data_IF_137647372056
#
_entry.id   IF_137647372056
#
_cell.length_a   1.000
_cell.length_b   1.000
_cell.length_c   1.000
_cell.angle_alpha   90.00
_cell.angle_beta   90.00
_cell.angle_gamma   90.00
#
_symmetry.space_group_name_H-M   'P 1'
#
loop_
_entity.id
_entity.type
_entity.pdbx_description
1 polymer ?
#
# COMPACT_ATOMS: atom_id res chain seq x y z
N UNK A 1 -25.00 -11.26 9.91
CA UNK A 1 -25.81 -10.06 11.16
C UNK A 1 -24.98 -9.68 12.29
N UNK A 2 -23.98 -8.75 12.21
CA UNK A 2 -23.39 -8.13 14.02
C UNK A 2 -24.12 -7.14 13.88
N UNK A 3 -24.80 -7.52 15.33
CA UNK A 3 -25.47 -6.38 15.96
C UNK A 3 -24.24 -4.94 16.74
N UNK A 4 -25.10 -4.18 16.26
CA UNK A 4 -24.31 -2.53 16.96
C UNK A 4 -24.46 -3.01 18.33
N UNK A 5 -23.58 -2.44 19.64
CA UNK A 5 -23.79 -1.83 21.25
C UNK A 5 -24.25 -0.47 20.62
N UNK A 6 -25.84 0.02 21.72
CA UNK A 6 -25.64 1.34 21.97
C UNK A 6 -24.75 1.92 22.95
N UNK A 7 -24.76 3.43 23.24
CA UNK A 7 -25.03 4.18 24.09
C UNK A 7 -24.47 3.82 25.60
N UNK A 8 -23.81 4.71 25.85
CA UNK A 8 -23.29 5.58 27.25
C UNK A 8 -23.70 6.94 27.62
N UNK A 9 -23.90 7.84 28.30
CA UNK A 9 -24.58 8.83 28.40
C UNK A 9 -23.50 9.84 28.93
N UNK A 10 -23.77 11.36 28.26
CA UNK A 10 -22.68 12.26 28.90
C UNK A 10 -23.14 12.48 30.63
N UNK A 11 -21.94 12.80 31.32
CA UNK A 11 -21.90 13.42 32.69
C UNK A 11 -21.72 14.73 32.53
N UNK A 12 -22.31 15.72 33.02
CA UNK A 12 -22.37 17.45 33.12
C UNK A 12 -21.86 17.44 34.52
N UNK A 13 -20.45 18.13 34.19
CA UNK A 13 -19.86 18.91 35.30
C UNK A 13 -19.72 20.78 35.51
N UNK A 14 -20.35 20.96 36.28
CA UNK A 14 -20.32 22.36 36.15
C UNK A 14 -18.89 23.14 36.91
N UNK A 15 -19.30 24.70 36.49
CA UNK A 15 -18.03 25.08 36.59
C UNK A 15 -17.97 25.77 38.14
N UNK A 16 -16.83 25.82 39.15
CA UNK A 16 -16.64 26.32 40.19
C UNK A 16 -15.75 27.95 40.02
N UNK A 17 -16.68 28.89 40.72
CA UNK A 17 -16.27 30.04 40.58
C UNK A 17 -15.11 30.46 41.43
N UNK A 18 -14.02 30.69 41.09
CA UNK A 18 -12.69 30.78 42.14
C UNK A 18 -13.06 32.25 42.81
N UNK A 19 -12.75 33.15 44.38
CA UNK A 19 -13.04 33.75 45.05
C UNK A 19 -11.87 35.06 45.04
N UNK A 20 -12.82 36.48 44.67
CA UNK A 20 -11.14 37.25 44.13
C UNK A 20 -11.08 37.94 46.10
N UNK A 21 -9.90 37.59 46.23
CA UNK A 21 -9.03 38.22 47.73
C UNK A 21 -9.58 39.99 47.59
N UNK A 22 -9.77 40.48 48.43
CA UNK A 22 -10.18 42.17 49.05
C UNK A 22 -8.76 42.24 49.14
N UNK A 23 -8.76 43.80 48.88
CA UNK A 23 -7.30 44.74 48.57
C UNK A 23 -8.12 45.88 50.16
N UNK A 24 -7.29 46.11 51.26
CA UNK A 24 -7.84 47.05 52.49
C UNK A 24 -6.38 48.05 52.11
N UNK A 25 -6.87 49.35 52.03
CA UNK A 25 -5.97 50.44 52.15
C UNK A 25 -6.03 51.64 53.09
N UNK A 26 -5.32 51.27 53.96
CA UNK A 26 -4.73 52.12 55.24
C UNK A 26 -3.27 51.38 55.62
N UNK A 27 -2.12 52.13 55.56
CA UNK A 27 -1.57 52.90 56.41
C UNK A 27 -0.30 53.77 55.89
N UNK A 28 -0.39 55.47 56.03
CA UNK A 28 0.32 56.19 56.90
C UNK A 28 1.98 56.21 56.51
N UNK A 29 1.88 57.45 56.09
CA UNK A 29 3.33 57.80 55.80
C UNK A 29 4.44 58.12 56.59
N UNK A 30 5.62 57.84 56.42
CA UNK A 30 6.88 58.40 57.10
C UNK A 30 7.82 58.89 56.38
N UNK A 31 8.55 59.77 56.90
CA UNK A 31 9.36 61.07 56.30
C UNK A 31 10.59 60.45 56.09
N UNK A 32 11.73 61.34 54.97
CA UNK A 32 12.51 60.91 53.99
C UNK A 32 13.56 61.25 55.16
N UNK A 33 14.82 59.74 54.96
CA UNK A 33 15.89 59.92 55.70
C UNK A 33 17.04 60.14 53.87
N UNK A 34 17.95 61.33 54.22
CA UNK A 34 18.96 61.05 52.83
C UNK A 34 19.91 60.16 53.77
N UNK A 35 19.94 59.27 52.83
CA UNK A 35 20.83 58.14 53.03
C UNK A 35 21.95 58.17 51.24
N UNK A 36 23.44 58.12 51.83
CA UNK A 36 24.04 57.89 50.27
C UNK A 36 23.95 57.22 49.37
N UNK A 37 24.25 57.64 47.83
CA UNK A 37 24.10 56.22 47.05
C UNK A 37 24.60 55.20 47.01
N UNK A 38 23.42 54.30 46.65
CA UNK A 38 24.18 52.81 46.94
C UNK A 38 25.11 52.74 45.82
N UNK A 39 26.06 52.08 45.60
CA UNK A 39 26.76 51.47 44.38
C UNK A 39 26.27 50.23 43.53
N UNK A 40 25.92 50.47 42.27
CA UNK A 40 25.20 49.97 42.27
C UNK A 40 26.00 48.58 41.76
N UNK A 41 26.15 47.29 42.11
CA UNK A 41 25.89 45.86 42.10
C UNK A 41 25.07 45.61 40.50
N UNK A 42 25.62 44.95 39.78
CA UNK A 42 25.68 44.88 38.36
C UNK A 42 24.97 43.13 38.42
N UNK A 43 23.79 42.82 39.39
CA UNK A 43 22.82 41.82 39.83
C UNK A 43 22.22 41.78 38.81
N UNK A 44 21.39 42.57 37.91
CA UNK A 44 20.07 42.41 37.25
C UNK A 44 20.53 42.03 35.61
N UNK A 45 22.05 41.69 35.37
CA UNK A 45 22.35 41.06 34.12
C UNK A 45 22.24 39.87 33.83
N UNK A 46 22.32 39.02 35.26
CA UNK A 46 22.13 37.68 35.79
C UNK A 46 20.72 37.05 35.45
N UNK A 47 19.64 37.65 35.96
CA UNK A 47 18.66 38.05 36.58
C UNK A 47 17.94 37.24 35.15
N UNK A 48 18.16 38.67 33.70
CA UNK A 48 17.73 38.51 32.97
C UNK A 48 18.34 37.85 31.90
N UNK A 49 19.01 37.32 32.07
CA UNK A 49 20.19 35.89 31.49
C UNK A 49 19.44 35.05 31.55
N UNK A 50 19.30 34.57 32.62
CA UNK A 50 18.34 33.05 33.74
C UNK A 50 16.72 32.96 33.53
N UNK A 51 16.29 34.29 32.61
CA UNK A 51 14.83 33.83 32.01
C UNK A 51 14.86 34.50 31.05
N UNK A 52 15.68 34.43 30.01
CA UNK A 52 16.07 34.63 28.58
C UNK A 52 16.60 33.41 28.27
N UNK A 53 17.28 32.96 28.49
CA UNK A 53 17.70 31.60 28.17
C UNK A 53 16.57 30.30 28.28
N UNK A 54 15.37 30.06 29.46
CA UNK A 54 14.49 29.64 28.50
C UNK A 54 13.59 29.42 27.87
N UNK A 55 13.05 31.22 27.98
CA UNK A 55 12.22 31.70 26.68
C UNK A 55 12.79 31.00 25.14
N UNK A 56 14.65 31.50 24.95
CA UNK A 56 15.11 31.34 23.69
C UNK A 56 14.70 30.00 23.49
N UNK A 57 15.51 28.62 24.58
CA UNK A 57 15.32 27.35 24.31
C UNK A 57 13.71 27.18 24.19
N UNK A 58 12.80 27.67 24.82
CA UNK A 58 11.02 27.46 24.39
C UNK A 58 10.77 27.29 22.83
N UNK A 59 11.29 28.34 22.51
CA UNK A 59 11.01 29.34 21.33
C UNK A 59 11.46 28.34 20.13
N UNK A 60 12.79 28.02 20.72
CA UNK A 60 13.71 27.08 19.25
C UNK A 60 12.57 25.56 19.69
N UNK A 61 12.20 25.10 20.73
CA UNK A 61 11.76 24.04 20.54
C UNK A 61 10.31 24.03 20.40
N UNK A 62 9.71 25.15 20.04
CA UNK A 62 8.08 25.53 19.13
C UNK A 62 8.54 26.00 17.53
N UNK A 63 9.46 26.62 17.38
CA UNK A 63 9.82 26.44 15.85
C UNK A 63 10.32 24.76 15.37
N UNK A 64 11.10 24.54 16.13
CA UNK A 64 11.19 22.79 15.94
C UNK A 64 10.11 22.22 15.45
N UNK A 65 9.45 22.10 16.26
CA UNK A 65 7.98 21.28 16.26
C UNK A 65 7.08 22.04 15.21
N UNK A 66 7.18 22.99 15.27
CA UNK A 66 6.18 23.63 14.08
C UNK A 66 7.03 23.69 12.56
N UNK A 67 8.16 23.21 12.55
CA UNK A 67 8.75 23.25 11.30
C UNK A 67 8.72 21.62 11.10
N UNK A 68 9.10 20.95 12.13
CA UNK A 68 8.80 19.61 11.96
C UNK A 68 7.21 19.00 11.25
N UNK A 69 6.58 19.29 11.73
CA UNK A 69 4.98 19.18 11.49
C UNK A 69 4.41 20.27 10.57
N UNK A 70 4.69 20.83 9.69
CA UNK A 70 4.59 21.32 8.57
C UNK A 70 5.29 21.13 7.43
N UNK A 71 6.94 20.21 7.87
CA UNK A 71 7.59 19.41 6.54
C UNK A 71 6.83 18.25 6.64
N UNK A 72 6.55 17.62 7.69
CA UNK A 72 5.87 16.32 7.58
C UNK A 72 4.71 16.36 7.37
N UNK A 73 3.75 17.24 7.53
CA UNK A 73 2.49 17.76 6.55
C UNK A 73 2.78 17.86 5.23
N UNK A 74 3.96 18.87 4.69
CA UNK A 74 3.63 18.22 3.36
C UNK A 74 4.22 17.58 2.50
N UNK A 75 5.63 16.68 3.33
CA UNK A 75 5.98 15.59 2.92
C UNK A 75 4.67 14.48 2.96
N UNK A 76 3.75 14.54 3.83
CA UNK A 76 2.62 12.95 3.96
C UNK A 76 1.83 13.49 2.48
N UNK A 77 1.62 14.48 2.33
CA UNK A 77 0.82 15.27 1.10
C UNK A 77 1.51 14.85 -0.17
N UNK A 78 2.69 14.81 -0.22
CA UNK A 78 2.89 14.83 -1.79
C UNK A 78 3.46 13.19 -2.09
N UNK A 79 3.83 12.52 -0.44
CA UNK A 79 3.59 10.91 -0.78
C UNK A 79 2.35 10.18 -0.99
N UNK A 80 1.27 11.13 -0.44
CA UNK A 80 -0.38 10.59 -1.13
C UNK A 80 -0.76 11.14 -2.58
N UNK A 81 -0.17 12.06 -3.08
CA UNK A 81 -0.27 12.36 -4.07
C UNK A 81 0.20 11.58 -4.90
N UNK A 82 2.21 11.36 -5.01
CA UNK A 82 2.61 10.33 -5.75
C UNK A 82 2.11 9.20 -5.74
N UNK A 83 1.71 8.62 -4.44
CA UNK A 83 1.06 6.91 -4.28
C UNK A 83 -0.67 7.20 -5.49
N UNK A 84 -1.05 7.78 -5.36
CA UNK A 84 -1.89 7.77 -6.14
C UNK A 84 -1.89 8.00 -7.93
N UNK A 85 -1.28 8.92 -7.83
CA UNK A 85 -0.50 9.41 -9.15
C UNK A 85 -0.04 7.91 -10.22
N UNK A 86 0.65 7.10 -9.29
CA UNK A 86 1.72 6.13 -9.78
C UNK A 86 0.40 4.82 -9.76
N UNK A 87 -0.73 4.96 -8.59
CA UNK A 87 -1.72 3.68 -8.96
C UNK A 87 -2.72 4.18 -9.78
N UNK A 88 -3.40 5.00 -10.31
CA UNK A 88 -3.64 5.65 -11.50
C UNK A 88 -3.17 5.50 -12.92
N UNK A 89 -1.64 5.54 -12.93
CA UNK A 89 -1.26 5.25 -13.87
C UNK A 89 -0.82 3.69 -14.27
N UNK A 90 -0.96 3.08 -13.37
CA UNK A 90 -0.35 1.62 -13.49
C UNK A 90 1.23 1.33 -13.34
N UNK A 91 1.94 2.71 -12.61
CA UNK A 91 3.18 1.94 -12.63
C UNK A 91 3.62 1.88 -11.00
N UNK A 92 3.80 -0.03 -10.96
CA UNK A 92 3.98 -0.49 -10.09
C UNK A 92 5.19 -0.33 -9.70
N UNK A 93 6.27 -0.09 -10.34
CA UNK A 93 7.52 0.18 -10.10
C UNK A 93 7.81 1.92 -9.32
N UNK A 94 6.75 2.83 -9.65
CA UNK A 94 6.77 3.87 -8.60
C UNK A 94 6.54 3.63 -7.28
N UNK A 95 5.42 2.83 -7.22
CA UNK A 95 4.52 2.51 -6.15
C UNK A 95 6.09 1.15 -5.40
N UNK A 96 6.45 0.63 -6.04
CA UNK A 96 7.54 -0.01 -5.03
C UNK A 96 9.00 0.43 -4.56
N UNK A 97 9.07 1.67 -5.50
CA UNK A 97 10.08 2.95 -4.56
C UNK A 97 9.47 3.12 -3.43
N UNK A 98 8.44 3.07 -3.09
CA UNK A 98 7.99 3.96 -1.82
C UNK A 98 7.95 2.74 -0.83
N UNK A 99 8.31 1.56 -0.66
CA UNK A 99 8.54 0.04 0.15
C UNK A 99 10.07 -0.11 0.66
N UNK A 100 9.88 -0.21 1.75
CA UNK A 100 11.28 -0.62 2.07
C UNK A 100 12.13 -1.26 1.77
N UNK A 101 13.73 -1.70 1.71
CA UNK A 101 14.04 -3.05 0.67
C UNK A 101 13.98 -4.24 1.18
N UNK A 102 13.69 -3.96 3.18
CA UNK A 102 13.61 -5.04 3.68
C UNK A 102 12.30 -5.85 3.65
N UNK A 103 11.41 -4.98 2.93
CA UNK A 103 9.92 -6.26 3.01
C UNK A 103 10.02 -6.87 1.61
N UNK A 104 11.14 -7.21 0.83
CA UNK A 104 10.94 -7.48 -0.23
C UNK A 104 11.65 -9.13 0.08
N UNK A 105 12.50 -9.34 1.19
CA UNK A 105 12.94 -10.22 1.90
C UNK A 105 11.78 -11.23 2.76
N UNK A 106 10.62 -10.17 3.14
CA UNK A 106 9.20 -10.92 3.48
C UNK A 106 8.75 -11.64 2.57
N UNK A 107 8.69 -10.53 1.57
CA UNK A 107 7.70 -11.45 0.14
C UNK A 107 8.68 -12.63 -0.20
N UNK A 108 9.54 -12.57 -0.19
CA UNK A 108 10.75 -14.05 -0.58
C UNK A 108 10.31 -15.25 0.44
N UNK A 109 10.44 -14.44 1.44
CA UNK A 109 10.38 -15.42 2.64
C UNK A 109 8.42 -16.05 2.64
N UNK A 110 7.58 -14.91 2.30
CA UNK A 110 6.46 -15.82 2.76
C UNK A 110 5.69 -16.22 1.63
N UNK A 111 5.93 -15.38 0.68
CA UNK A 111 5.20 -15.98 -0.78
C UNK A 111 5.89 -17.17 -1.89
N UNK A 112 7.13 -16.84 -1.53
CA UNK A 112 8.01 -17.30 -2.70
C UNK A 112 8.49 -16.84 -3.91
N UNK A 113 8.31 -15.30 -3.97
CA UNK A 113 7.96 -14.74 -5.33
C UNK A 113 9.47 -13.38 -5.29
N UNK A 114 9.91 -13.26 -6.12
CA UNK A 114 10.90 -12.18 -6.13
C UNK A 114 10.59 -10.95 -5.79
N UNK A 115 11.32 -9.72 -5.58
CA UNK A 115 10.69 -8.42 -6.10
C UNK A 115 9.87 -7.83 -7.60
N UNK A 116 11.13 -8.45 -8.49
CA UNK A 116 10.16 -8.31 -9.39
C UNK A 116 8.50 -9.05 -10.07
N UNK A 117 8.62 -10.39 -9.43
CA UNK A 117 7.10 -10.87 -9.59
C UNK A 117 6.12 -10.22 -8.71
N UNK A 118 6.48 -9.92 -7.74
CA UNK A 118 5.89 -8.88 -7.07
C UNK A 118 5.09 -7.72 -7.29
N UNK A 119 6.30 -6.97 -8.14
CA UNK A 119 5.69 -5.80 -9.78
C UNK A 119 5.25 -6.53 -10.30
N UNK A 120 5.46 -7.06 -11.30
CA UNK A 120 4.39 -7.89 -12.39
C UNK A 120 3.29 -7.78 -11.68
N UNK A 121 3.68 -8.56 -10.55
CA UNK A 121 1.38 -8.68 -9.95
C UNK A 121 1.01 -7.58 -9.38
N UNK A 122 1.40 -6.79 -9.45
CA UNK A 122 0.90 -5.51 -8.69
C UNK A 122 0.35 -4.31 -10.40
N UNK A 123 1.44 -4.63 -11.33
CA UNK A 123 0.99 -4.53 -12.67
C UNK A 123 -0.05 -4.74 -13.23
N UNK A 124 -0.39 -6.14 -13.08
CA UNK A 124 -1.79 -7.50 -13.41
C UNK A 124 -2.70 -6.68 -12.75
N UNK A 125 -2.66 -6.17 -11.23
CA UNK A 125 -3.68 -5.89 -10.57
C UNK A 125 -4.43 -4.77 -10.78
N UNK A 126 -3.17 -3.76 -11.41
CA UNK A 126 -3.84 -2.48 -11.63
C UNK A 126 -4.13 -2.17 -13.24
N UNK A 127 -3.80 -3.46 -14.01
CA UNK A 127 -4.29 -3.08 -15.38
C UNK A 127 -5.92 -3.49 -15.23
N UNK A 128 -6.17 -4.99 -14.24
CA UNK A 128 -7.67 -4.76 -14.08
C UNK A 128 -8.26 -4.30 -13.14
N UNK A 129 -7.83 -3.56 -12.87
CA UNK A 129 -8.70 -2.04 -12.30
C UNK A 129 -8.99 -1.35 -13.52
N UNK A 130 -7.88 -0.88 -14.63
CA UNK A 130 -8.08 -0.27 -14.91
C UNK A 130 -9.35 -0.66 -16.62
N UNK A 131 -9.14 -2.25 -16.49
CA UNK A 131 -10.15 -2.62 -17.56
C UNK A 131 -11.27 -2.66 -16.84
N UNK A 132 -11.43 -2.69 -15.77
CA UNK A 132 -13.44 -3.11 -14.61
C UNK A 132 -13.92 -1.46 -14.70
N UNK A 133 -12.76 -0.34 -14.26
CA UNK A 133 -13.55 0.92 -14.88
C UNK A 133 -13.18 1.74 -15.77
N UNK A 134 -13.13 0.77 -16.92
CA UNK A 134 -12.90 1.73 -18.29
C UNK A 134 -11.68 2.43 -19.05
N UNK A 135 -10.47 2.30 -18.12
CA UNK A 135 -9.49 3.27 -18.37
C UNK A 135 -9.61 4.32 -18.08
N UNK A 136 -8.21 5.33 -18.76
CA UNK A 136 -8.13 6.70 -18.57
C UNK A 136 -8.18 6.93 -16.98
N UNK A 137 -7.99 6.09 -15.93
CA UNK A 137 -7.91 6.07 -14.45
C UNK A 137 -7.89 7.78 -14.12
N UNK A 138 -8.38 7.98 -13.06
CA UNK A 138 -8.31 9.59 -12.76
C UNK A 138 -8.71 9.41 -11.05
N UNK A 139 -8.14 10.43 -9.83
CA UNK A 139 -8.38 9.95 -8.83
C UNK A 139 -8.63 11.46 -8.31
N UNK A 140 -9.42 11.50 -6.91
CA UNK A 140 -9.62 12.23 -5.87
C UNK A 140 -9.47 12.21 -4.74
N UNK A 141 -9.27 12.71 -3.57
CA UNK A 141 -9.34 12.69 -2.45
C UNK A 141 -8.83 13.50 -1.36
N UNK A 142 -9.77 13.62 -0.19
CA UNK A 142 -10.04 14.30 0.79
C UNK A 142 -9.34 13.77 2.31
N UNK A 143 -8.85 14.90 2.48
CA UNK A 143 -8.46 14.44 3.91
C UNK A 143 -9.37 14.27 5.22
N UNK A 144 -9.69 13.10 5.79
CA UNK A 144 -10.96 13.28 6.85
C UNK A 144 -10.09 13.50 8.12
N UNK A 145 -8.72 13.10 7.99
CA UNK A 145 -7.98 13.33 9.58
C UNK A 145 -6.20 13.15 9.08
N UNK A 146 -5.87 14.02 10.16
CA UNK A 146 -3.99 13.61 10.41
C UNK A 146 -3.42 13.56 11.84
N UNK A 147 -2.85 12.68 11.85
CA UNK A 147 -2.14 12.60 13.16
C UNK A 147 -0.54 12.37 12.62
N UNK A 148 0.16 13.35 13.79
CA UNK A 148 1.79 12.67 13.67
C UNK A 148 2.41 12.20 14.89
N UNK A 149 3.22 10.97 14.72
CA UNK A 149 3.89 10.25 15.53
C UNK A 149 5.45 10.62 16.08
N UNK A 150 6.00 10.67 16.97
CA UNK A 150 7.14 11.14 17.17
C UNK A 150 7.57 10.39 18.10
N UNK A 151 8.56 9.51 18.19
CA UNK A 151 9.52 8.49 19.41
C UNK A 151 7.75 7.47 19.91
N UNK A 152 8.72 6.29 20.48
CA UNK A 152 7.95 5.38 20.70
C UNK A 152 6.34 5.03 21.58
N UNK A 153 6.81 6.34 22.23
CA UNK A 153 5.40 6.32 23.04
C UNK A 153 3.78 7.57 22.17
N UNK A 154 4.12 7.44 21.05
CA UNK A 154 3.06 7.96 20.33
C UNK A 154 1.84 7.12 19.74
N UNK A 155 0.80 7.12 20.48
CA UNK A 155 -0.57 6.37 20.08
C UNK A 155 -0.13 5.60 18.51
N UNK A 156 -0.25 6.47 17.61
CA UNK A 156 -0.20 6.96 16.11
C UNK A 156 0.83 5.65 15.55
N UNK A 157 2.45 6.06 16.33
CA UNK A 157 3.12 5.04 15.92
C UNK A 157 3.11 3.80 16.62
N UNK A 158 2.79 3.89 17.38
CA UNK A 158 2.70 2.13 17.99
C UNK A 158 1.34 1.45 17.00
N UNK A 159 0.16 1.86 16.39
CA UNK A 159 -0.55 1.59 15.46
C UNK A 159 -0.24 0.95 14.16
N UNK A 160 0.61 2.42 13.60
CA UNK A 160 2.01 2.27 12.01
C UNK A 160 3.39 0.73 12.53
N UNK A 161 3.20 0.49 14.06
CA UNK A 161 4.37 -0.52 14.61
C UNK A 161 3.60 -1.57 13.99
N UNK A 162 2.48 -1.93 14.79
CA UNK A 162 1.73 -2.69 14.90
C UNK A 162 1.31 -3.32 13.69
N UNK A 163 0.80 -2.40 12.45
CA UNK A 163 0.67 -2.97 11.53
C UNK A 163 2.33 -3.47 11.07
N UNK A 164 2.89 -2.97 10.78
CA UNK A 164 4.59 -3.04 10.25
C UNK A 164 4.99 -4.23 11.20
N UNK A 165 4.70 -4.34 11.93
CA UNK A 165 5.31 -5.82 13.18
C UNK A 165 5.27 -7.23 12.06
N UNK A 166 4.02 -7.45 10.84
CA UNK A 166 3.39 -8.38 10.46
C UNK A 166 4.34 -8.54 9.44
N UNK A 167 5.64 -7.22 9.40
CA UNK A 167 6.54 -7.33 8.06
C UNK A 167 7.72 -7.46 8.46
N UNK A 168 8.11 -7.78 9.94
CA UNK A 168 9.09 -7.64 11.15
C UNK A 168 9.36 -6.14 10.78
N UNK A 169 9.39 -5.32 10.49
CA UNK A 169 9.04 -4.11 10.38
C UNK A 169 9.36 -2.85 11.18
N UNK A 170 10.41 -1.85 11.67
CA UNK A 170 9.72 -0.93 12.42
C UNK A 170 9.86 0.71 12.42
N UNK A 171 8.87 1.30 12.17
CA UNK A 171 9.00 2.84 12.22
C UNK A 171 9.87 3.64 13.56
N UNK A 172 10.52 4.51 13.14
CA UNK A 172 10.91 5.23 14.49
C UNK A 172 10.19 6.87 14.48
N UNK A 173 9.35 7.06 13.56
CA UNK A 173 8.58 7.92 13.44
C UNK A 173 7.16 7.98 12.29
N UNK A 174 6.36 8.97 12.19
CA UNK A 174 5.29 9.07 11.02
C UNK A 174 4.23 9.64 10.87
N UNK A 175 3.90 9.94 10.05
CA UNK A 175 2.35 10.57 10.16
C UNK A 175 1.18 10.27 9.00
N UNK A 176 0.07 9.46 9.80
CA UNK A 176 -1.11 9.34 9.07
C UNK A 176 -1.91 10.22 8.78
N UNK A 177 -2.45 9.90 8.47
CA UNK A 177 -3.77 10.49 7.03
C UNK A 177 -4.94 9.56 6.97
N UNK A 178 -6.41 9.72 7.46
CA UNK A 178 -7.49 9.20 7.01
C UNK A 178 -7.92 10.41 6.07
N UNK A 179 -7.87 9.28 5.14
CA UNK A 179 -8.85 9.96 3.87
C UNK A 179 -9.62 9.28 3.06
N UNK A 180 -10.46 9.76 2.43
CA UNK A 180 -11.65 9.08 1.50
C UNK A 180 -11.06 9.57 0.27
N UNK A 181 -11.39 8.82 -0.58
CA UNK A 181 -10.59 8.96 -2.09
C UNK A 181 -11.57 7.83 -3.40
N UNK A 182 -11.41 8.48 -4.73
CA UNK A 182 -12.32 8.09 -5.55
C UNK A 182 -11.65 7.77 -6.39
N UNK A 183 -11.14 6.38 -6.90
CA UNK A 183 -10.82 6.39 -8.34
C UNK A 183 -12.04 6.20 -9.39
N UNK A 184 -11.94 6.75 -10.59
CA UNK A 184 -12.77 6.70 -11.32
C UNK A 184 -12.48 6.86 -13.22
N UNK A 185 -12.45 5.86 -13.74
CA UNK A 185 -12.41 5.50 -15.42
C UNK A 185 -13.81 6.06 -15.87
N UNK A 186 -13.72 5.80 -17.10
CA UNK A 186 -14.48 5.89 -18.17
C UNK A 186 -15.97 5.09 -18.22
N UNK A 187 -15.74 4.20 -17.23
CA UNK A 187 -17.40 3.48 -17.05
C UNK A 187 -17.48 3.45 -15.48
N UNK A 188 -16.85 3.59 -14.63
CA UNK A 188 -17.19 3.32 -13.74
C UNK A 188 -16.38 3.70 -12.59
N UNK A 189 -16.40 4.09 -10.93
CA UNK A 189 -15.63 4.36 -9.79
C UNK A 189 -15.83 3.81 -8.73
N UNK A 190 -14.67 3.63 -8.23
CA UNK A 190 -14.34 2.94 -6.62
C UNK A 190 -13.94 3.90 -5.63
N UNK A 191 -14.82 3.85 -4.44
CA UNK A 191 -14.23 4.50 -3.38
C UNK A 191 -13.17 4.03 -2.35
N UNK A 192 -12.67 4.13 -1.77
CA UNK A 192 -11.62 3.98 -0.84
C UNK A 192 -11.94 5.13 0.49
N UNK A 193 -11.74 4.20 1.18
CA UNK A 193 -11.82 5.20 3.13
C UNK A 193 -10.46 3.94 3.84
N UNK A 194 -9.26 4.92 4.05
CA UNK A 194 -8.56 4.21 4.69
C UNK A 194 -7.51 5.17 5.28
N UNK A 195 -6.44 4.33 6.41
CA UNK A 195 -5.84 5.29 6.73
C UNK A 195 -4.57 4.78 6.31
N UNK A 196 -3.72 5.93 5.57
CA UNK A 196 -2.35 5.58 5.00
C UNK A 196 -1.43 6.45 5.95
N UNK A 197 -0.20 5.81 6.18
CA UNK A 197 1.07 6.23 7.23
C UNK A 197 2.22 6.40 6.18
N UNK A 198 2.81 7.58 6.22
CA UNK A 198 3.96 7.92 6.02
C UNK A 198 4.95 7.25 7.52
N UNK A 199 5.44 6.35 6.91
CA UNK A 199 6.52 5.97 8.00
C UNK A 199 7.86 5.85 7.62
N UNK A 200 8.90 6.45 9.03
CA UNK A 200 10.17 6.71 8.72
C UNK A 200 11.14 5.27 9.36
N UNK A 201 11.69 4.31 8.26
CA UNK A 201 12.70 3.67 9.10
C UNK A 201 13.52 3.54 8.56
N UNK A 202 15.20 3.78 9.17
CA UNK A 202 16.02 3.51 8.76
C UNK A 202 17.00 5.07 8.05
N UNK A 203 16.07 5.90 8.80
CA UNK A 203 16.11 7.40 8.09
C UNK A 203 15.46 8.18 7.03
N UNK A 204 14.76 6.84 6.02
CA UNK A 204 14.42 6.92 4.76
C UNK A 204 12.61 7.17 5.40
N UNK A 205 11.60 7.55 3.84
CA UNK A 205 10.09 7.37 4.65
C UNK A 205 9.64 6.87 3.74
N UNK A 206 8.58 5.73 3.76
CA UNK A 206 7.95 4.94 3.10
C UNK A 206 6.51 5.33 3.35
N UNK A 207 5.92 4.12 2.79
CA UNK A 207 4.43 4.45 2.48
C UNK A 207 3.72 3.32 2.75
N UNK A 208 2.54 3.28 4.00
CA UNK A 208 2.13 2.04 4.29
C UNK A 208 1.15 0.82 3.14
N UNK A 209 0.53 1.84 2.69
CA UNK A 209 -0.34 1.52 1.41
C UNK A 209 0.18 0.79 0.03
N UNK A 210 1.38 1.31 -0.22
CA UNK A 210 2.73 0.82 -1.11
C UNK A 210 2.60 -1.00 -0.08
N UNK A 211 2.90 -0.90 0.93
CA UNK A 211 3.42 -2.06 1.24
C UNK A 211 2.04 -3.44 1.09
N UNK A 212 1.01 -2.62 2.11
CA UNK A 212 -0.33 -3.31 1.41
C UNK A 212 -0.84 -4.21 -0.11
N UNK A 213 -0.70 -3.05 -0.28
CA UNK A 213 -0.72 -3.43 -2.37
C UNK A 213 -0.27 -4.68 -2.91
N UNK A 214 1.26 -4.47 -2.48
CA UNK A 214 1.99 -5.69 -2.95
C UNK A 214 1.71 -6.97 -1.93
N UNK A 215 1.21 -6.79 -0.49
CA UNK A 215 0.82 -8.28 -0.09
C UNK A 215 -0.25 -8.36 -0.26
N UNK A 216 -1.21 -7.64 -0.47
CA UNK A 216 -2.02 -8.03 -1.68
C UNK A 216 -2.29 -8.97 -2.94
N UNK A 217 -0.96 -8.46 -3.85
CA UNK A 217 -1.46 -8.67 -5.29
C UNK A 217 -0.54 -10.04 -4.97
N UNK A 218 0.40 -10.39 -3.60
CA UNK A 218 1.09 -11.22 -3.57
C UNK A 218 0.23 -12.60 -2.78
N UNK A 219 -0.47 -12.45 -1.81
CA UNK A 219 -1.92 -13.05 -1.60
C UNK A 219 -3.08 -13.75 -2.26
N UNK A 220 -3.77 -12.26 -3.50
CA UNK A 220 -4.47 -12.82 -4.05
C UNK A 220 -4.60 -13.44 -5.66
N UNK A 221 -3.13 -13.70 -5.75
CA UNK A 221 -2.54 -14.49 -6.81
C UNK A 221 -2.00 -13.46 -7.96
N UNK A 222 -2.09 -12.32 -7.95
CA UNK A 222 -2.11 -11.45 -9.12
C UNK A 222 -0.29 -11.92 -9.70
N UNK A 223 0.64 -11.58 -8.44
CA UNK A 223 2.31 -12.07 -8.78
C UNK A 223 2.35 -13.79 -9.08
N UNK A 224 1.42 -14.48 -8.60
CA UNK A 224 1.73 -15.84 -9.26
C UNK A 224 0.92 -15.84 -10.55
N UNK A 225 -0.19 -15.39 -11.03
CA UNK A 225 -0.62 -15.31 -12.21
C UNK A 225 0.32 -14.39 -13.30
N UNK A 226 1.43 -13.26 -13.24
CA UNK A 226 2.51 -13.06 -13.54
C UNK A 226 3.44 -13.85 -14.13
N UNK A 227 3.95 -14.02 -13.25
CA UNK A 227 4.82 -15.09 -13.04
C UNK A 227 4.73 -16.42 -14.17
N UNK A 228 3.36 -16.91 -14.19
CA UNK A 228 2.85 -18.09 -14.75
C UNK A 228 2.64 -17.68 -16.00
N UNK A 229 2.16 -16.56 -16.25
CA UNK A 229 1.92 -16.29 -17.65
C UNK A 229 3.19 -15.67 -18.47
N UNK A 230 4.07 -15.42 -17.28
CA UNK A 230 5.81 -15.07 -18.15
C UNK A 230 6.10 -16.33 -18.40
N UNK A 231 6.06 -17.49 -18.08
CA UNK A 231 6.77 -18.51 -17.98
C UNK A 231 5.94 -19.33 -19.09
N UNK A 232 4.66 -19.61 -19.03
CA UNK A 232 4.02 -20.69 -19.59
C UNK A 232 3.55 -19.75 -20.91
N UNK A 233 2.79 -18.60 -21.20
CA UNK A 233 1.71 -17.69 -21.65
C UNK A 233 2.06 -18.59 -22.84
N UNK A 234 3.18 -17.87 -24.26
CA UNK A 234 3.79 -18.23 -24.89
C UNK A 234 3.32 -19.98 -25.72
N UNK A 235 3.74 -21.21 -24.63
CA UNK A 235 3.26 -21.89 -24.74
C UNK A 235 2.15 -22.61 -24.50
N UNK A 236 0.96 -21.80 -23.74
CA UNK A 236 -0.46 -21.97 -24.29
C UNK A 236 -1.39 -21.19 -24.95
N UNK A 237 -0.82 -19.84 -25.55
CA UNK A 237 -0.98 -19.18 -26.72
C UNK A 237 -0.84 -20.29 -28.15
N UNK A 238 0.17 -21.11 -27.97
CA UNK A 238 1.01 -21.92 -29.10
C UNK A 238 -0.27 -22.82 -29.20
N UNK A 239 -0.17 -23.63 -28.09
CA UNK A 239 -1.68 -24.66 -27.71
C UNK A 239 -2.77 -24.55 -27.89
N UNK A 240 -3.30 -23.41 -27.72
CA UNK A 240 -4.66 -22.93 -27.90
C UNK A 240 -5.12 -22.65 -29.50
N UNK A 241 -4.02 -21.96 -30.23
CA UNK A 241 -4.13 -21.20 -31.27
C UNK A 241 -4.00 -22.73 -32.09
N UNK A 242 -3.00 -23.86 -31.86
CA UNK A 242 -3.25 -25.37 -32.15
C UNK A 242 -4.94 -26.06 -32.57
N UNK A 243 -5.15 -25.74 -31.35
CA UNK A 243 -6.24 -26.29 -30.86
C UNK A 243 -7.58 -25.76 -31.60
N UNK A 244 -7.92 -24.37 -31.56
CA UNK A 244 -8.80 -23.73 -32.30
C UNK A 244 -8.56 -23.79 -33.98
N UNK A 245 -7.34 -24.40 -34.44
CA UNK A 245 -7.41 -24.56 -35.86
C UNK A 245 -7.35 -26.03 -35.90
N UNK A 246 -7.51 -26.75 -34.89
CA UNK A 246 -7.35 -28.20 -35.26
C UNK A 246 -5.82 -28.92 -35.96
N UNK A 247 -4.93 -28.33 -35.39
CA UNK A 247 -3.81 -28.59 -35.67
C UNK A 247 -3.49 -29.66 -34.90
N UNK A 248 -3.67 -30.95 -35.05
CA UNK A 248 -3.35 -32.21 -34.38
C UNK A 248 -1.79 -32.44 -34.37
N UNK A 249 -0.64 -31.70 -35.23
CA UNK A 249 0.51 -31.89 -35.34
C UNK A 249 1.32 -30.82 -34.07
N UNK A 250 0.85 -29.64 -34.24
CA UNK A 250 1.35 -28.80 -33.24
C UNK A 250 0.85 -29.50 -32.09
N UNK A 251 -0.29 -29.78 -31.73
CA UNK A 251 -0.78 -30.74 -30.18
C UNK A 251 -0.16 -31.39 -29.83
N UNK A 252 0.37 -32.82 -30.88
CA UNK A 252 1.27 -33.67 -30.93
C UNK A 252 2.39 -33.43 -30.16
N UNK A 253 3.04 -31.93 -30.29
CA UNK A 253 4.26 -31.90 -29.42
C UNK A 253 4.65 -31.64 -28.45
N UNK A 254 3.03 -31.67 -27.63
CA UNK A 254 3.25 -31.36 -26.10
C UNK A 254 2.59 -33.24 -25.47
N UNK A 255 2.44 -33.94 -26.33
CA UNK A 255 2.49 -35.21 -25.94
C UNK A 255 3.75 -36.12 -25.65
N UNK A 256 4.32 -36.60 -24.46
CA UNK A 256 4.94 -37.32 -24.11
C UNK A 256 5.59 -38.59 -25.18
N UNK A 257 6.38 -39.05 -25.39
CA UNK A 257 6.82 -39.95 -26.30
C UNK A 257 6.25 -40.93 -25.63
N UNK A 258 6.26 -41.51 -24.15
CA UNK A 258 6.02 -42.64 -24.12
C UNK A 258 4.29 -42.52 -23.99
N UNK A 259 3.46 -41.69 -23.98
CA UNK A 259 2.30 -41.31 -24.45
C UNK A 259 1.81 -42.31 -25.98
N UNK A 260 2.42 -41.28 -26.69
CA UNK A 260 2.65 -42.31 -27.85
C UNK A 260 3.21 -43.73 -28.16
N UNK A 261 4.08 -44.66 -27.38
CA UNK A 261 4.32 -45.83 -27.33
C UNK A 261 3.17 -46.20 -26.47
N UNK A 262 2.61 -46.49 -25.72
CA UNK A 262 1.47 -46.69 -25.32
C UNK A 262 0.13 -46.78 -26.14
N UNK A 263 -0.14 -46.07 -26.74
CA UNK A 263 -1.32 -45.45 -28.16
C UNK A 263 -0.62 -46.88 -28.96
N UNK A 264 0.68 -47.04 -29.36
CA UNK A 264 0.79 -47.82 -30.39
C UNK A 264 0.66 -49.26 -29.85
N UNK A 265 1.05 -49.55 -28.62
CA UNK A 265 0.83 -51.21 -28.05
C UNK A 265 -0.36 -51.55 -27.59
N UNK A 266 -1.53 -50.67 -27.17
CA UNK A 266 -2.87 -50.56 -26.89
C UNK A 266 -3.72 -50.88 -27.67
N UNK A 267 -3.33 -49.78 -28.34
CA UNK A 267 -4.34 -49.96 -29.58
C UNK A 267 -3.83 -49.74 -31.27
N UNK A 268 -2.64 -49.80 -31.37
CA UNK A 268 -1.86 -50.39 -32.72
C UNK A 268 -2.03 -48.92 -33.37
N UNK A 269 -1.99 -47.65 -32.34
CA UNK A 269 -2.39 -46.38 -33.16
C UNK A 269 -0.62 -45.67 -33.42
N UNK A 270 -0.46 -45.54 -34.80
CA UNK A 270 1.26 -44.83 -34.30
C UNK A 270 0.84 -43.43 -34.25
N UNK A 271 1.66 -42.48 -33.79
CA UNK A 271 1.52 -41.07 -33.86
C UNK A 271 0.83 -40.61 -35.00
N UNK A 272 0.99 -40.63 -36.09
CA UNK A 272 1.00 -39.82 -37.18
C UNK A 272 -0.57 -40.37 -37.55
N UNK A 273 -1.22 -41.61 -37.32
CA UNK A 273 -2.19 -41.89 -37.97
C UNK A 273 -3.44 -41.33 -35.98
N UNK A 274 -2.55 -41.28 -35.03
CA UNK A 274 -2.95 -40.65 -33.41
C UNK A 274 -3.39 -39.21 -33.57
N UNK A 275 -2.55 -38.40 -34.32
CA UNK A 275 -2.36 -36.76 -34.54
C UNK A 275 -3.47 -36.32 -35.85
N UNK A 276 -3.13 -37.15 -36.69
CA UNK A 276 -4.43 -36.94 -37.84
C UNK A 276 -6.02 -37.12 -37.29
N UNK A 277 -6.19 -38.06 -36.51
CA UNK A 277 -7.47 -38.48 -36.02
C UNK A 277 -7.60 -37.06 -34.59
N UNK A 278 -6.76 -36.93 -34.11
CA UNK A 278 -7.00 -35.89 -33.38
C UNK A 278 -7.42 -34.50 -34.15
N UNK A 279 -6.47 -34.09 -34.88
CA UNK A 279 -6.90 -33.15 -36.10
C UNK A 279 -8.37 -33.45 -36.48
N UNK A 280 -8.99 -34.19 -36.75
CA UNK A 280 -10.33 -34.25 -37.60
C UNK A 280 -11.31 -34.87 -36.69
N UNK A 281 -10.98 -35.39 -35.39
CA UNK A 281 -12.31 -34.87 -34.66
C UNK A 281 -12.17 -33.65 -34.07
N UNK A 282 -10.72 -33.08 -33.76
CA UNK A 282 -11.15 -31.09 -33.01
C UNK A 282 -11.73 -30.58 -34.28
N UNK A 283 -11.68 -30.71 -35.85
CA UNK A 283 -12.04 -29.82 -36.73
C UNK A 283 -13.93 -30.18 -36.64
N UNK A 284 -14.29 -31.53 -36.79
CA UNK A 284 -15.80 -31.83 -36.20
C UNK A 284 -16.31 -31.44 -35.20
N UNK A 285 -15.65 -31.81 -34.00
CA UNK A 285 -15.90 -30.76 -32.42
C UNK A 285 -16.20 -29.56 -32.55
N UNK A 286 -15.60 -28.90 -33.04
CA UNK A 286 -15.75 -27.12 -33.08
C UNK A 286 -16.53 -27.13 -34.17
N UNK A 287 -16.74 -27.14 -35.04
CA UNK A 287 -17.34 -26.96 -36.49
C UNK A 287 -18.75 -27.52 -35.77
N UNK A 288 -18.91 -28.29 -34.76
CA UNK A 288 -20.80 -28.86 -34.01
C UNK A 288 -20.34 -27.71 -33.36
N UNK A 289 -19.80 -26.90 -32.36
CA UNK A 289 -20.12 -25.94 -30.73
C UNK A 289 -20.18 -24.74 -31.28
N UNK A 290 -18.97 -24.30 -32.24
CA UNK A 290 -18.64 -23.14 -32.75
C UNK A 290 -19.44 -22.73 -34.56
N UNK A 291 -19.55 -21.33 -34.49
CA UNK A 291 -19.51 -20.72 -35.76
C UNK A 291 -17.78 -20.58 -35.96
N UNK A 292 -17.31 -21.91 -36.45
CA UNK A 292 -15.49 -21.55 -36.98
C UNK A 292 -15.16 -20.52 -36.97
N UNK A 293 -15.53 -19.87 -37.71
CA UNK A 293 -14.22 -18.72 -38.77
C UNK A 293 -14.59 -17.57 -38.16
N UNK A 294 -14.66 -17.77 -36.82
CA UNK A 294 -15.25 -16.25 -35.45
C UNK A 294 -14.76 -16.81 -34.36
N UNK A 295 -14.13 -17.75 -34.14
CA UNK A 295 -13.84 -18.65 -32.43
C UNK A 295 -11.81 -18.11 -32.68
N UNK A 296 -12.08 -17.10 -31.23
CA UNK A 296 -10.43 -16.36 -31.40
C UNK A 296 -10.59 -16.64 -29.98
N UNK A 297 -9.23 -16.60 -29.14
CA UNK A 297 -8.90 -16.43 -27.81
C UNK A 297 -9.42 -15.08 -27.21
N UNK A 298 -9.98 -14.64 -26.47
CA UNK A 298 -9.97 -13.67 -26.34
C UNK A 298 -8.93 -12.69 -25.07
N UNK A 299 -9.13 -13.95 -24.21
CA UNK A 299 -8.44 -14.08 -22.84
C UNK A 299 -7.99 -15.14 -22.39
N UNK A 300 -6.60 -15.38 -22.13
CA UNK A 300 -6.12 -16.04 -21.11
C UNK A 300 -5.40 -15.97 -20.11
N UNK A 301 -5.85 -16.64 -18.57
CA UNK A 301 -4.72 -16.11 -17.32
C UNK A 301 -4.72 -17.55 -16.58
N UNK A 302 -2.99 -17.83 -16.00
CA UNK A 302 -2.52 -18.81 -16.03
C UNK A 302 -2.77 -18.35 -14.14
N UNK A 303 -3.67 -19.04 -13.42
CA UNK A 303 -3.47 -18.89 -12.11
C UNK A 303 -2.80 -19.67 -11.15
N UNK A 304 -2.97 -20.50 -11.51
CA UNK A 304 -1.70 -22.31 -10.93
C UNK A 304 -1.61 -22.67 -11.77
N UNK A 305 0.06 -23.47 -11.12
CA UNK A 305 0.71 -24.28 -11.80
C UNK A 305 1.14 -25.37 -10.76
N UNK A 306 0.69 -26.91 -11.18
CA UNK A 306 0.55 -27.77 -10.19
C UNK A 306 1.89 -28.92 -10.85
N UNK A 307 2.79 -28.94 -9.98
CA UNK A 307 4.03 -29.83 -10.00
C UNK A 307 3.50 -31.06 -9.41
N UNK A 308 3.19 -31.88 -10.74
CA UNK A 308 3.54 -33.39 -10.51
C UNK A 308 4.57 -33.80 -10.90
N UNK A 309 5.35 -34.55 -9.84
CA UNK A 309 6.63 -35.43 -10.38
C UNK A 309 5.76 -36.84 -10.54
N UNK A 310 6.81 -37.03 -11.63
CA UNK A 310 6.22 -38.29 -12.36
C UNK A 310 7.16 -39.75 -11.80
#
# INVERSE_FOLDING_TARGET
>A
PYGNPQGAPAGNIPPQAGAVPNYDPTMTAIPPMVGQPPKKKKKGCLIALLIAIPVVILAAIIIVVVCVATSAGNRTKNMVEDYWQAYVSGDADAIAEMVPDEYWDYIQDTYDFSKDEAIAGLDEYLDELSDRLGGNLTYSWDQTNAAAGVGSDSEMLKDANDFLSDFDLKADAGVGVEMDATVSGDSDSEDYSFSMWSVKIDGKWYNTEAISDFDMACSDGYAATAKYTAEYGDMMDTYWTAFLNADGETLGTYVPDAMWDFLKEQYGCDKNAAVDYLSQYLDESLASAYDTDDAIIVDQKITQVDDYEA
#
